data_IF_176834272002
#
_entry.id   IF_176834272002
#
_cell.length_a   1.000
_cell.length_b   1.000
_cell.length_c   1.000
_cell.angle_alpha   90.00
_cell.angle_beta   90.00
_cell.angle_gamma   90.00
#
_symmetry.space_group_name_H-M   'P 1'
#
loop_
_entity.id
_entity.type
_entity.pdbx_description
1 polymer ?
#
# COMPACT_ATOMS: atom_id res chain seq x y z
N UNK A 1 -12.18 4.21 31.31
CA UNK A 1 -12.37 2.93 31.84
C UNK A 1 -11.26 2.01 31.97
N UNK A 2 -9.98 2.43 31.71
CA UNK A 2 -8.52 1.34 31.61
C UNK A 2 -7.61 1.46 33.08
N UNK A 3 -7.70 2.72 33.57
CA UNK A 3 -6.47 2.94 34.72
C UNK A 3 -6.18 2.11 36.25
N UNK A 4 -6.82 0.78 36.42
CA UNK A 4 -6.47 -0.02 37.34
C UNK A 4 -6.67 -2.14 36.60
N UNK A 5 -5.58 -2.00 35.96
CA UNK A 5 -5.15 -3.64 35.62
C UNK A 5 -4.10 -4.12 36.95
N UNK A 6 -3.91 -4.84 37.73
CA UNK A 6 -3.07 -5.24 38.72
C UNK A 6 -1.56 -5.80 37.94
N UNK A 7 -0.70 -5.77 38.44
CA UNK A 7 1.09 -5.61 37.87
C UNK A 7 1.27 -7.05 37.35
N UNK A 8 0.30 -8.38 37.33
CA UNK A 8 -0.11 -9.30 36.77
C UNK A 8 -0.54 -9.27 35.61
N UNK A 9 -1.32 -8.43 35.12
CA UNK A 9 -1.44 -8.28 33.77
C UNK A 9 -0.42 -7.47 32.44
N UNK A 10 0.72 -7.29 33.33
CA UNK A 10 1.50 -6.30 32.63
C UNK A 10 2.33 -7.14 31.72
N UNK A 11 2.78 -7.05 30.64
CA UNK A 11 3.30 -7.52 29.87
C UNK A 11 5.09 -6.90 29.67
N UNK A 12 6.32 -7.45 30.01
CA UNK A 12 7.51 -6.93 29.85
C UNK A 12 8.44 -8.12 28.40
N UNK A 13 8.67 -6.08 27.77
CA UNK A 13 9.07 -6.48 26.77
C UNK A 13 10.93 -6.49 26.80
N UNK A 14 11.79 -7.39 27.12
CA UNK A 14 13.38 -7.49 26.87
C UNK A 14 14.14 -7.01 25.16
N UNK A 15 14.58 -5.64 25.03
CA UNK A 15 15.07 -5.85 23.74
C UNK A 15 16.59 -6.16 23.80
N UNK A 16 17.07 -6.79 23.25
CA UNK A 16 18.22 -7.38 23.14
C UNK A 16 19.20 -6.38 21.73
N UNK A 17 19.96 -5.57 22.49
CA UNK A 17 20.86 -5.20 21.50
C UNK A 17 22.14 -5.54 20.92
N UNK A 18 22.03 -6.75 19.85
CA UNK A 18 23.61 -7.37 19.63
C UNK A 18 24.06 -6.73 18.60
N UNK A 19 25.54 -6.33 18.39
CA UNK A 19 26.51 -6.23 17.32
C UNK A 19 26.48 -6.71 16.30
N UNK A 20 25.94 -8.02 15.94
CA UNK A 20 25.50 -9.04 14.78
C UNK A 20 24.55 -9.32 14.71
N UNK A 21 23.78 -8.49 14.50
CA UNK A 21 21.97 -8.77 14.23
C UNK A 21 21.73 -9.65 12.70
N UNK A 22 22.73 -9.84 12.16
CA UNK A 22 22.53 -11.24 10.85
C UNK A 22 22.62 -12.26 10.95
N UNK A 23 22.82 -12.53 12.42
CA UNK A 23 23.41 -14.06 12.73
C UNK A 23 22.72 -14.06 14.48
N UNK A 24 21.16 -13.62 14.26
CA UNK A 24 20.66 -14.02 15.77
C UNK A 24 19.69 -15.14 15.72
N UNK A 25 19.57 -15.61 13.96
CA UNK A 25 18.26 -16.87 13.92
C UNK A 25 18.49 -17.65 14.96
N UNK A 26 20.14 -18.31 15.35
CA UNK A 26 20.06 -19.73 16.29
C UNK A 26 19.58 -19.09 17.11
N UNK A 27 19.99 -18.01 17.68
CA UNK A 27 19.90 -17.55 18.92
C UNK A 27 17.92 -17.32 19.11
N UNK A 28 17.40 -16.62 17.98
CA UNK A 28 15.80 -16.71 17.79
C UNK A 28 15.20 -18.16 18.35
N UNK A 29 15.93 -19.39 17.11
CA UNK A 29 15.34 -20.47 17.52
C UNK A 29 15.78 -21.17 18.61
N UNK A 30 16.55 -21.24 19.67
CA UNK A 30 16.91 -21.55 20.83
C UNK A 30 15.74 -21.11 21.91
N UNK A 31 15.74 -19.75 21.71
CA UNK A 31 14.58 -19.13 22.33
C UNK A 31 12.97 -19.83 22.67
N UNK A 32 12.72 -19.86 21.22
CA UNK A 32 11.63 -20.17 20.81
C UNK A 32 11.34 -21.70 20.76
N UNK A 33 12.42 -22.75 21.27
CA UNK A 33 12.37 -24.20 21.75
C UNK A 33 12.36 -24.26 23.11
N UNK A 34 13.44 -23.67 23.76
CA UNK A 34 12.98 -23.03 25.19
C UNK A 34 11.76 -22.80 25.63
N UNK A 35 11.38 -21.37 25.17
CA UNK A 35 9.75 -21.39 25.67
C UNK A 35 8.70 -22.77 25.24
N UNK A 36 8.68 -23.22 24.34
CA UNK A 36 7.85 -24.42 23.45
C UNK A 36 7.87 -25.77 24.90
N UNK A 37 9.11 -25.86 24.72
CA UNK A 37 9.53 -26.94 25.91
C UNK A 37 8.78 -27.03 27.40
N UNK A 38 9.12 -25.49 27.51
CA UNK A 38 8.40 -24.94 29.15
C UNK A 38 6.69 -25.29 29.38
N UNK A 39 6.58 -24.89 28.19
CA UNK A 39 4.89 -24.80 27.92
C UNK A 39 4.26 -26.14 27.44
N UNK A 40 5.07 -27.68 27.64
CA UNK A 40 4.88 -28.11 27.01
C UNK A 40 4.44 -28.62 25.54
N UNK A 41 4.41 -27.81 24.76
CA UNK A 41 4.28 -27.73 23.16
C UNK A 41 2.94 -26.81 23.22
N UNK A 42 2.50 -26.27 23.89
CA UNK A 42 0.94 -25.21 23.79
C UNK A 42 1.84 -23.82 23.79
N UNK A 43 1.11 -23.01 22.77
CA UNK A 43 1.02 -21.58 22.68
C UNK A 43 -0.49 -20.75 23.03
N UNK A 44 0.20 -19.89 24.10
CA UNK A 44 -0.70 -18.93 24.21
C UNK A 44 -0.93 -18.10 23.51
N UNK A 45 -2.22 -17.95 22.86
CA UNK A 45 -2.12 -16.32 21.89
C UNK A 45 -2.74 -15.42 22.15
N UNK A 46 -3.91 -15.20 23.20
CA UNK A 46 -4.62 -14.47 23.29
C UNK A 46 -4.32 -14.10 25.38
N UNK A 47 -3.48 -13.51 25.12
CA UNK A 47 -2.49 -12.92 26.23
C UNK A 47 -3.06 -11.62 26.58
N UNK A 48 -3.59 -10.92 25.51
CA UNK A 48 -4.45 -9.35 25.85
C UNK A 48 -5.20 -9.42 25.91
N UNK A 49 -6.03 -10.76 26.45
CA UNK A 49 -7.43 -10.92 27.12
C UNK A 49 -7.49 -11.35 28.68
N UNK A 50 -6.07 -11.79 28.96
CA UNK A 50 -6.34 -12.54 29.92
C UNK A 50 -6.92 -12.00 31.26
N UNK A 51 -6.84 -10.38 31.39
CA UNK A 51 -7.59 -9.65 32.23
C UNK A 51 -9.20 -9.59 31.97
N UNK A 52 -9.71 -10.01 31.29
CA UNK A 52 -11.16 -10.68 30.76
C UNK A 52 -11.24 -12.25 31.16
N UNK A 53 -10.75 -12.89 30.63
CA UNK A 53 -10.84 -14.32 31.14
C UNK A 53 -10.80 -13.99 32.76
N UNK A 54 -9.88 -13.69 33.53
CA UNK A 54 -10.26 -13.55 35.02
C UNK A 54 -11.63 -13.34 35.47
N UNK A 55 -12.05 -12.12 34.88
CA UNK A 55 -13.01 -11.46 35.20
C UNK A 55 -14.14 -12.42 34.58
N UNK A 56 -14.40 -12.78 33.65
CA UNK A 56 -15.68 -13.48 32.97
C UNK A 56 -15.53 -15.46 32.85
N UNK A 57 -14.31 -15.63 34.21
CA UNK A 57 -14.35 -17.02 33.92
C UNK A 57 -14.18 -17.61 32.87
N UNK A 58 -13.76 -17.29 31.37
CA UNK A 58 -14.20 -17.79 30.21
C UNK A 58 -12.41 -17.99 30.32
N UNK A 59 -12.18 -19.67 29.57
CA UNK A 59 -11.23 -20.16 28.85
C UNK A 59 -10.04 -19.60 28.13
N UNK A 60 -9.18 -19.14 28.40
CA UNK A 60 -7.74 -19.18 27.85
C UNK A 60 -7.73 -19.99 26.37
N UNK A 61 -6.94 -19.40 25.07
CA UNK A 61 -6.92 -20.45 24.01
C UNK A 61 -6.26 -20.87 23.47
N UNK A 62 -5.47 -22.12 23.89
CA UNK A 62 -4.18 -22.81 23.87
C UNK A 62 -4.04 -23.31 21.98
N UNK A 63 -3.42 -23.07 21.64
CA UNK A 63 -2.58 -23.79 20.04
C UNK A 63 -1.56 -24.41 20.57
N UNK A 64 -1.41 -25.79 19.77
CA UNK A 64 -0.38 -26.58 19.52
C UNK A 64 0.47 -26.23 18.68
N UNK A 65 2.00 -26.39 19.09
CA UNK A 65 3.28 -25.85 18.38
C UNK A 65 3.10 -26.76 17.07
N UNK A 66 3.14 -27.02 15.88
CA UNK A 66 3.00 -27.85 14.98
C UNK A 66 4.33 -27.70 14.11
N UNK A 67 4.91 -26.69 14.25
CA UNK A 67 6.77 -26.06 13.70
C UNK A 67 6.41 -25.80 12.25
N UNK A 68 4.86 -25.00 11.96
CA UNK A 68 5.12 -23.83 11.23
C UNK A 68 5.05 -22.37 12.13
N UNK A 69 6.69 -22.30 11.78
CA UNK A 69 7.60 -20.78 12.52
C UNK A 69 6.45 -19.90 12.29
N UNK A 70 6.27 -19.18 10.59
CA UNK A 70 5.19 -18.36 10.07
C UNK A 70 4.12 -18.55 10.38
N UNK A 71 3.41 -19.03 10.52
CA UNK A 71 1.92 -19.06 10.99
C UNK A 71 2.13 -18.80 12.36
N UNK A 72 3.23 -19.29 12.88
CA UNK A 72 3.65 -19.30 14.44
C UNK A 72 3.17 -17.57 14.63
N UNK A 73 4.79 -17.38 14.07
CA UNK A 73 4.86 -15.97 14.33
C UNK A 73 3.98 -14.96 13.99
N UNK A 74 2.63 -15.25 13.23
CA UNK A 74 1.36 -14.08 13.07
C UNK A 74 1.05 -14.00 14.48
N UNK A 75 0.48 -15.28 14.97
CA UNK A 75 -0.70 -15.38 15.77
C UNK A 75 -0.15 -15.38 17.24
N UNK A 76 1.18 -15.65 17.40
CA UNK A 76 1.48 -15.67 18.83
C UNK A 76 2.04 -14.38 19.22
N UNK A 77 1.38 -13.56 19.93
CA UNK A 77 1.90 -12.17 20.40
C UNK A 77 3.29 -12.31 21.09
N UNK A 78 3.51 -12.83 21.84
CA UNK A 78 4.91 -13.35 22.87
C UNK A 78 5.96 -14.02 22.00
N UNK A 79 5.70 -14.24 20.23
CA UNK A 79 6.46 -15.32 19.43
C UNK A 79 8.32 -13.96 19.66
N UNK A 80 8.79 -14.67 20.16
CA UNK A 80 10.40 -13.95 19.97
C UNK A 80 10.88 -13.70 18.68
N UNK A 81 11.16 -12.06 18.23
CA UNK A 81 11.23 -11.42 17.24
C UNK A 81 13.13 -11.20 16.88
N UNK A 82 13.43 -11.70 15.72
CA UNK A 82 14.72 -10.91 15.22
C UNK A 82 14.26 -9.91 14.62
N UNK A 83 15.53 -8.80 14.58
CA UNK A 83 15.36 -8.09 12.58
C UNK A 83 15.30 -8.74 11.59
N UNK A 84 15.52 -9.58 11.77
CA UNK A 84 15.73 -10.66 10.44
C UNK A 84 15.01 -11.27 10.43
N UNK A 85 14.19 -12.04 11.58
CA UNK A 85 13.29 -12.97 11.06
C UNK A 85 11.61 -12.00 11.02
N UNK A 86 11.64 -11.06 11.85
CA UNK A 86 10.70 -9.56 11.60
C UNK A 86 10.54 -9.25 9.80
N UNK A 87 11.79 -9.58 9.24
CA UNK A 87 12.52 -9.01 8.05
C UNK A 87 11.31 -9.78 7.11
N UNK A 88 12.66 -11.06 7.33
CA UNK A 88 12.02 -12.29 6.37
C UNK A 88 10.69 -12.88 6.20
N UNK A 89 9.60 -12.99 7.33
CA UNK A 89 8.12 -13.01 7.19
C UNK A 89 7.26 -11.98 6.64
N UNK A 90 7.93 -10.39 7.07
CA UNK A 90 7.65 -9.72 6.14
C UNK A 90 7.73 -9.44 4.44
N UNK A 91 8.86 -10.09 3.95
CA UNK A 91 9.15 -10.75 2.76
C UNK A 91 8.41 -11.78 2.17
N UNK A 92 7.87 -12.21 3.06
CA UNK A 92 7.46 -13.92 2.21
C UNK A 92 5.84 -13.33 2.14
N UNK A 93 5.16 -12.27 2.94
CA UNK A 93 3.88 -12.33 2.39
C UNK A 93 3.72 -10.63 1.30
N UNK A 94 4.70 -9.85 1.49
CA UNK A 94 4.94 -8.72 0.63
C UNK A 94 4.71 -8.80 -1.10
N UNK A 95 5.31 -10.02 -1.80
CA UNK A 95 5.18 -10.77 -2.88
C UNK A 95 3.66 -10.88 -3.18
N UNK A 96 3.41 -11.27 -2.51
CA UNK A 96 1.49 -11.70 -2.84
C UNK A 96 0.68 -10.09 -2.45
N UNK A 97 1.01 -9.66 -1.52
CA UNK A 97 0.51 -8.05 -1.85
C UNK A 97 0.82 -7.26 -2.89
N UNK A 98 1.84 -7.29 -3.49
CA UNK A 98 2.19 -6.32 -4.24
C UNK A 98 1.65 -6.95 -5.73
N UNK A 99 2.04 -8.25 -6.19
CA UNK A 99 1.52 -8.41 -7.48
C UNK A 99 0.07 -7.91 -6.92
N UNK A 100 -0.86 -8.81 -6.64
CA UNK A 100 -2.32 -8.41 -6.35
C UNK A 100 -2.59 -6.78 -6.80
N UNK A 101 -1.80 -5.61 -5.85
CA UNK A 101 -1.93 -4.27 -6.17
C UNK A 101 -1.24 -3.54 -7.38
N UNK A 102 -0.30 -4.24 -8.07
CA UNK A 102 0.30 -4.03 -9.46
C UNK A 102 -0.62 -4.60 -10.57
N UNK A 103 -1.68 -5.40 -10.69
CA UNK A 103 -2.42 -6.52 -11.18
C UNK A 103 -3.81 -4.88 -11.22
N UNK A 104 -4.31 -4.70 -9.92
CA UNK A 104 -5.43 -3.75 -10.22
C UNK A 104 -4.86 -2.33 -10.73
N UNK A 105 -3.32 -1.68 -10.33
CA UNK A 105 -3.61 -0.67 -10.87
C UNK A 105 -3.19 -0.65 -12.44
N UNK A 106 -2.72 -1.76 -13.15
CA UNK A 106 -2.65 -2.04 -14.46
C UNK A 106 -3.91 -2.17 -14.96
N UNK A 107 -4.90 -3.09 -14.62
CA UNK A 107 -6.26 -2.83 -15.23
C UNK A 107 -7.39 -1.50 -15.25
N UNK A 108 -7.19 -0.67 -13.98
CA UNK A 108 -7.59 0.60 -13.74
C UNK A 108 -6.61 1.68 -15.14
N UNK A 109 -5.80 1.82 -15.10
CA UNK A 109 -4.70 1.67 -16.45
C UNK A 109 -5.49 1.86 -17.28
N UNK A 110 -5.47 0.82 -17.86
CA UNK A 110 -6.20 0.21 -19.17
C UNK A 110 -7.22 0.62 -19.46
N UNK A 111 -8.50 0.87 -18.04
CA UNK A 111 -9.25 1.24 -17.85
C UNK A 111 -9.35 2.52 -18.57
N UNK A 112 -8.80 3.36 -17.45
CA UNK A 112 -8.97 4.87 -17.91
C UNK A 112 -8.60 5.51 -19.33
N UNK A 113 -7.59 4.54 -19.58
CA UNK A 113 -6.99 4.99 -21.34
C UNK A 113 -7.90 4.73 -22.13
N UNK A 114 -8.52 3.51 -22.09
CA UNK A 114 -10.21 3.15 -22.75
C UNK A 114 -11.19 4.13 -22.80
N UNK A 115 -11.55 4.52 -21.33
CA UNK A 115 -12.61 5.32 -21.49
C UNK A 115 -12.33 7.40 -22.21
N UNK A 116 -10.77 7.21 -21.73
CA UNK A 116 -10.33 8.87 -22.52
C UNK A 116 -10.47 8.05 -24.04
N UNK A 117 -10.54 7.35 -24.75
CA UNK A 117 -9.79 6.94 -26.03
C UNK A 117 -11.34 6.86 -26.72
N UNK A 118 -12.27 6.23 -26.33
CA UNK A 118 -13.67 6.45 -26.44
C UNK A 118 -14.20 7.62 -26.18
N UNK A 119 -14.31 8.84 -25.14
CA UNK A 119 -14.64 9.72 -25.31
C UNK A 119 -14.33 10.65 -26.41
N UNK A 120 -12.87 10.90 -26.75
CA UNK A 120 -12.08 11.67 -27.60
C UNK A 120 -12.91 11.03 -29.28
N UNK A 121 -13.30 10.11 -29.52
CA UNK A 121 -13.54 9.10 -30.45
C UNK A 121 -15.02 9.81 -30.65
N UNK A 122 -15.97 9.51 -29.81
CA UNK A 122 -16.94 10.26 -29.56
C UNK A 122 -16.81 11.98 -30.14
N UNK A 123 -16.24 12.73 -29.09
CA UNK A 123 -16.12 13.74 -29.76
C UNK A 123 -15.56 14.32 -30.57
N UNK A 124 -14.79 13.66 -31.53
CA UNK A 124 -14.02 13.75 -32.78
C UNK A 124 -15.70 13.65 -33.61
N UNK A 125 -16.23 12.95 -33.67
CA UNK A 125 -17.34 12.23 -34.22
C UNK A 125 -18.48 13.08 -34.18
N UNK A 126 -18.94 13.65 -33.04
CA UNK A 126 -19.59 15.18 -32.87
C UNK A 126 -18.99 16.17 -33.40
N UNK A 127 -18.08 16.31 -33.11
CA UNK A 127 -17.33 17.40 -33.87
C UNK A 127 -17.31 16.95 -35.40
N UNK A 128 -16.95 16.00 -35.73
CA UNK A 128 -16.96 15.87 -37.20
C UNK A 128 -18.40 16.33 -37.86
N UNK A 129 -19.55 15.57 -37.45
CA UNK A 129 -21.35 16.07 -37.90
C UNK A 129 -21.13 17.25 -38.02
N UNK A 130 -21.12 18.53 -36.86
CA UNK A 130 -20.68 19.85 -36.88
C UNK A 130 -19.86 20.54 -37.27
N UNK A 131 -18.76 19.71 -37.95
CA UNK A 131 -17.57 20.51 -38.86
C UNK A 131 -17.72 20.39 -39.84
N UNK A 132 -19.07 19.60 -40.48
CA UNK A 132 -19.27 19.54 -41.89
C UNK A 132 -20.35 20.53 -42.15
N UNK A 133 -21.29 20.48 -41.47
CA UNK A 133 -22.41 21.83 -41.30
C UNK A 133 -20.98 22.91 -41.28
N UNK A 134 -20.26 23.53 -40.27
CA UNK A 134 -19.38 24.53 -40.19
C UNK A 134 -18.07 24.90 -41.40
N UNK A 135 -17.54 24.04 -41.91
CA UNK A 135 -17.03 23.81 -43.31
C UNK A 135 -17.78 24.33 -44.30
N UNK A 136 -18.93 24.42 -44.54
CA UNK A 136 -19.83 25.26 -45.66
C UNK A 136 -20.02 26.08 -45.19
N UNK A 137 -19.93 26.85 -43.97
CA UNK A 137 -19.66 28.39 -43.55
C UNK A 137 -18.05 28.92 -43.19
N UNK A 138 -17.01 27.69 -43.64
CA UNK A 138 -15.68 29.05 -43.66
C UNK A 138 -14.82 28.91 -42.08
N UNK A 139 -14.90 28.28 -41.75
CA UNK A 139 -14.17 28.24 -39.93
C UNK A 139 -12.89 27.17 -39.76
N UNK A 140 -11.85 27.91 -38.71
CA UNK A 140 -10.44 26.76 -39.12
C UNK A 140 -10.42 25.77 -38.23
N UNK A 141 -10.20 24.78 -38.41
CA UNK A 141 -10.07 23.70 -37.70
C UNK A 141 -8.50 23.24 -36.15
N UNK A 142 -8.71 24.75 -35.67
CA UNK A 142 -7.25 24.92 -34.90
C UNK A 142 -7.93 24.77 -33.49
N UNK A 143 -9.64 24.71 -33.01
CA UNK A 143 -10.16 24.37 -31.72
C UNK A 143 -10.39 23.06 -31.19
N UNK A 144 -10.25 22.27 -32.13
CA UNK A 144 -10.75 20.83 -31.81
C UNK A 144 -9.19 20.61 -31.31
N UNK A 145 -7.97 20.76 -31.56
CA UNK A 145 -6.71 20.71 -30.84
C UNK A 145 -6.23 20.94 -29.31
N UNK A 146 -6.93 22.05 -29.08
CA UNK A 146 -6.77 22.89 -27.81
C UNK A 146 -8.16 21.94 -26.70
N UNK A 147 -9.15 22.13 -27.34
CA UNK A 147 -10.21 20.92 -26.64
C UNK A 147 -10.01 20.04 -25.76
N UNK A 148 -9.35 18.78 -27.27
CA UNK A 148 -8.89 17.56 -26.93
C UNK A 148 -8.00 17.38 -25.54
N UNK A 149 -6.89 18.22 -26.09
CA UNK A 149 -5.67 18.84 -25.01
C UNK A 149 -6.53 19.05 -23.99
N UNK A 150 -6.83 19.56 -24.17
CA UNK A 150 -7.62 20.06 -22.45
C UNK A 150 -8.06 19.44 -21.19
N UNK A 151 -9.25 18.31 -22.24
CA UNK A 151 -9.98 17.25 -21.63
C UNK A 151 -8.89 15.94 -21.36
N UNK A 152 -8.13 15.41 -21.98
CA UNK A 152 -7.12 14.50 -22.03
C UNK A 152 -6.39 14.82 -20.47
N UNK A 153 -5.81 16.43 -20.24
CA UNK A 153 -5.20 16.94 -19.46
C UNK A 153 -5.88 16.42 -17.40
N UNK A 154 -7.26 16.91 -17.66
CA UNK A 154 -8.09 17.21 -17.07
C UNK A 154 -8.43 15.65 -16.33
N UNK A 155 -8.55 14.77 -17.30
CA UNK A 155 -9.09 13.42 -17.11
C UNK A 155 -7.59 12.32 -16.45
N UNK A 156 -6.61 12.97 -16.92
CA UNK A 156 -5.07 11.74 -16.64
C UNK A 156 -4.19 12.59 -15.33
N UNK A 157 -4.58 13.75 -14.89
CA UNK A 157 -4.44 14.21 -13.93
C UNK A 157 -5.04 14.53 -12.57
N UNK A 158 -6.35 14.78 -12.86
CA UNK A 158 -7.44 14.38 -11.88
C UNK A 158 -7.53 13.19 -11.18
N UNK A 159 -7.76 12.20 -11.20
CA UNK A 159 -7.64 10.42 -10.52
C UNK A 159 -5.84 10.89 -10.12
N UNK A 160 -5.53 10.99 -10.65
CA UNK A 160 -3.68 11.12 -9.29
C UNK A 160 -3.67 11.49 -8.66
N UNK A 161 -4.05 12.80 -8.90
CA UNK A 161 -3.98 14.15 -7.56
C UNK A 161 -4.82 13.94 -6.52
N UNK A 162 -6.52 12.96 -6.76
CA UNK A 162 -7.12 12.70 -5.93
C UNK A 162 -6.33 11.36 -5.12
N UNK A 163 -5.61 10.18 -5.94
CA UNK A 163 -5.06 9.35 -5.32
C UNK A 163 -3.58 9.40 -4.95
N UNK A 164 -2.73 10.21 -5.03
CA UNK A 164 -1.36 11.25 -4.54
C UNK A 164 -2.41 11.56 -2.97
N UNK A 165 -3.52 12.53 -2.72
CA UNK A 165 -4.16 12.67 -1.69
C UNK A 165 -4.77 11.99 -0.85
N UNK A 166 -5.27 10.52 -1.49
CA UNK A 166 -6.00 9.85 -0.62
C UNK A 166 -5.10 8.82 -0.03
N UNK A 167 -3.97 8.80 -0.71
CA UNK A 167 -2.57 7.93 -0.38
C UNK A 167 -1.89 8.25 0.75
N UNK A 168 -1.48 9.79 0.27
CA UNK A 168 -0.65 10.11 1.37
C UNK A 168 -1.52 9.96 2.73
N UNK A 169 -3.22 10.99 2.61
CA UNK A 169 -3.52 10.69 3.88
C UNK A 169 -3.94 9.53 4.53
N UNK A 170 -3.93 8.46 3.78
CA UNK A 170 -4.53 7.32 4.74
C UNK A 170 -3.24 6.27 5.09
N UNK A 171 -1.37 6.27 4.26
CA UNK A 171 -0.47 6.32 5.47
C UNK A 171 -0.37 6.66 6.76
N UNK A 172 -0.42 8.72 6.07
CA UNK A 172 -0.13 9.43 7.65
C UNK A 172 -1.07 8.80 8.15
N UNK A 173 -2.56 8.54 8.48
CA UNK A 173 -3.24 8.26 9.80
C UNK A 173 -3.16 6.57 9.85
N UNK A 174 -2.43 5.15 9.49
CA UNK A 174 -2.35 4.60 9.59
C UNK A 174 -1.04 4.18 10.92
N UNK A 175 0.39 5.73 10.21
CA UNK A 175 1.60 5.96 11.45
C UNK A 175 1.21 6.42 12.39
N UNK A 176 0.32 7.36 12.46
CA UNK A 176 -0.08 7.68 13.81
C UNK A 176 -1.08 6.63 14.59
N UNK A 177 -1.44 5.82 14.03
CA UNK A 177 -2.42 5.09 15.05
C UNK A 177 -1.59 3.70 14.86
N UNK A 178 -0.36 3.54 14.50
CA UNK A 178 0.68 2.46 14.66
C UNK A 178 1.80 2.87 15.67
N UNK A 179 1.40 4.00 16.31
CA UNK A 179 2.76 4.50 17.30
C UNK A 179 4.41 4.73 16.39
N UNK A 180 4.67 4.52 15.67
CA UNK A 180 5.53 4.38 14.38
C UNK A 180 6.10 6.02 15.00
N UNK A 181 7.89 5.66 15.39
CA UNK A 181 8.62 6.88 15.85
C UNK A 181 9.15 7.29 14.69
N UNK A 182 9.09 7.29 13.52
CA UNK A 182 9.33 7.75 11.68
C UNK A 182 8.74 8.59 11.11
N UNK A 183 7.73 8.79 11.70
CA UNK A 183 6.87 9.55 11.03
C UNK A 183 7.46 10.12 9.27
N UNK A 184 8.06 11.11 10.10
CA UNK A 184 8.91 11.91 8.79
C UNK A 184 9.80 11.25 7.85
N UNK A 185 9.98 10.54 7.97
CA UNK A 185 11.04 9.79 7.22
C UNK A 185 10.53 8.59 6.01
N UNK A 186 9.12 8.15 7.16
CA UNK A 186 8.56 7.35 5.45
C UNK A 186 7.49 8.12 5.42
N UNK A 187 6.74 9.26 5.24
CA UNK A 187 6.14 10.29 4.35
C UNK A 187 7.28 11.14 3.47
N UNK A 188 8.16 11.12 3.47
CA UNK A 188 8.91 11.26 2.64
C UNK A 188 9.52 10.67 1.70
N UNK A 189 9.47 9.08 1.72
CA UNK A 189 9.43 8.09 0.62
C UNK A 189 7.98 8.12 0.25
N UNK A 190 6.97 8.54 0.93
CA UNK A 190 5.54 8.11 0.20
C UNK A 190 5.54 9.47 -1.21
N UNK A 191 5.57 10.91 -0.36
CA UNK A 191 6.28 11.58 -1.04
C UNK A 191 7.25 11.66 -2.48
N UNK A 192 8.43 11.02 -2.11
CA UNK A 192 8.92 10.72 -3.22
C UNK A 192 8.47 9.65 -4.67
N UNK A 193 7.62 8.72 -4.15
CA UNK A 193 6.60 7.91 -4.94
C UNK A 193 5.58 8.25 -5.23
N UNK A 194 4.93 9.18 -5.04
CA UNK A 194 4.09 9.91 -5.75
C UNK A 194 4.20 11.24 -6.38
N UNK A 195 5.54 11.82 -6.18
CA UNK A 195 6.29 12.53 -7.22
C UNK A 195 6.92 11.41 -8.36
N UNK A 196 7.44 10.68 -8.42
CA UNK A 196 7.70 9.62 -9.34
C UNK A 196 6.31 9.30 -10.30
N UNK A 197 5.86 9.00 -9.50
CA UNK A 197 4.18 8.63 -10.29
C UNK A 197 3.88 9.73 -11.01
N UNK A 198 3.79 10.97 -10.64
CA UNK A 198 3.09 12.30 -11.43
C UNK A 198 4.69 12.69 -11.95
N UNK A 199 5.37 12.71 -12.23
CA UNK A 199 6.48 12.43 -12.90
C UNK A 199 6.74 11.81 -14.32
N UNK A 200 6.33 10.20 -13.94
CA UNK A 200 5.84 9.53 -15.18
C UNK A 200 4.94 9.89 -16.22
N UNK A 201 3.67 10.37 -15.41
CA UNK A 201 2.54 10.71 -16.13
C UNK A 201 3.03 11.75 -16.74
N UNK A 202 3.86 12.69 -16.10
CA UNK A 202 3.76 14.06 -16.95
C UNK A 202 5.10 14.11 -18.85
N UNK A 203 5.80 12.91 -18.15
CA UNK A 203 6.36 12.31 -19.49
C UNK A 203 5.93 11.94 -20.35
N UNK A 204 5.00 10.77 -20.13
CA UNK A 204 3.71 10.23 -21.04
C UNK A 204 3.34 10.99 -21.52
N UNK A 205 2.45 12.19 -20.84
CA UNK A 205 1.27 13.30 -21.66
C UNK A 205 2.57 14.16 -22.66
N UNK A 206 3.62 14.32 -21.88
CA UNK A 206 4.72 15.17 -22.77
C UNK A 206 5.16 14.67 -24.26
N UNK A 207 5.43 13.24 -24.59
CA UNK A 207 5.69 12.34 -25.21
C UNK A 207 4.16 12.12 -26.57
N UNK A 208 3.03 12.32 -25.58
CA UNK A 208 1.99 11.56 -26.31
C UNK A 208 1.71 13.39 -27.26
N UNK A 209 1.96 14.26 -26.88
CA UNK A 209 1.95 16.21 -26.83
C UNK A 209 2.85 16.15 -28.19
N UNK A 210 4.17 15.67 -28.02
CA UNK A 210 5.09 15.85 -28.87
C UNK A 210 5.21 15.15 -30.22
N UNK A 211 4.71 13.55 -30.01
CA UNK A 211 3.82 13.04 -30.90
C UNK A 211 2.53 13.47 -31.97
N UNK A 212 1.65 13.75 -31.09
CA UNK A 212 0.46 14.77 -31.71
C UNK A 212 0.84 15.76 -32.29
N UNK A 213 1.85 16.34 -32.21
CA UNK A 213 2.28 18.00 -32.64
C UNK A 213 2.91 17.70 -33.79
N UNK A 214 4.13 16.77 -33.86
CA UNK A 214 4.80 16.36 -35.16
C UNK A 214 3.98 15.36 -35.97
N UNK A 215 2.51 15.01 -36.21
CA UNK A 215 2.25 14.43 -36.65
C UNK A 215 0.70 15.29 -37.59
N UNK A 216 1.11 16.47 -37.44
CA UNK A 216 0.25 17.37 -38.34
C UNK A 216 0.98 18.39 -38.84
N UNK A 217 2.12 18.74 -39.08
CA UNK A 217 3.11 19.47 -39.74
C UNK A 217 3.48 19.08 -41.50
N UNK A 218 3.00 17.55 -41.33
CA UNK A 218 3.04 16.96 -42.78
C UNK A 218 1.34 16.92 -42.85
#
# INVERSE_FOLDING_TARGET
MFNNLGNEYKATSFLLNVADWKNTEVFQENILQAVINDNNGDIFTNWHNSATFDKTESKAEYLPFEGNETRIARVWALYPQSKLSSATTQFEAFPTYLMLMLFIAIVAFVSSIMVVGLKLISTIWDDAAVYENLRRLGMKQRSIRELITKQMVFVYFVPTAIGCVIGSFTTYRIMLVSGVIYIGKTMLVVAGVCGLVVALQSIIFFILRKKLLKSYIQ
#
